data_IF_510324623068
#
_entry.id   IF_510324623068
#
_cell.length_a   1.000
_cell.length_b   1.000
_cell.length_c   1.000
_cell.angle_alpha   90.00
_cell.angle_beta   90.00
_cell.angle_gamma   90.00
#
_symmetry.space_group_name_H-M   'P 1'
#
loop_
_entity.id
_entity.type
_entity.pdbx_description
1 polymer ?
#
# COMPACT_ATOMS: atom_id res chain seq x y z
N UNK A 1 -1.98 4.64 29.97
CA UNK A 1 -2.71 5.49 29.01
C UNK A 1 -2.33 4.22 27.20
N UNK A 2 -3.10 3.02 26.92
CA UNK A 2 -1.92 2.38 25.87
C UNK A 2 -3.04 2.45 24.37
N UNK A 3 -2.61 2.77 23.52
CA UNK A 3 -3.48 3.51 22.10
C UNK A 3 -4.22 2.01 22.04
N UNK A 4 -5.78 2.19 21.66
CA UNK A 4 -7.09 1.44 21.24
C UNK A 4 -6.67 1.78 19.77
N UNK A 5 -6.33 0.90 19.09
CA UNK A 5 -6.45 0.01 17.74
C UNK A 5 -8.17 -0.40 16.83
N UNK A 6 -8.86 0.45 17.05
CA UNK A 6 -10.10 0.65 16.43
C UNK A 6 -10.08 -0.08 15.07
N UNK A 7 -9.50 -1.55 14.53
CA UNK A 7 -10.22 -2.34 13.12
C UNK A 7 -11.40 -3.01 13.73
N UNK A 8 -12.54 -2.55 12.66
CA UNK A 8 -13.68 -3.38 12.21
C UNK A 8 -13.33 -4.34 11.04
N UNK A 9 -12.82 -5.84 12.12
CA UNK A 9 -13.10 -7.03 11.37
C UNK A 9 -14.04 -7.57 11.45
N UNK A 10 -15.03 -7.93 11.07
CA UNK A 10 -16.74 -8.22 10.84
C UNK A 10 -16.30 -9.34 11.32
N UNK A 11 -16.58 -9.76 12.82
CA UNK A 11 -17.30 -10.79 13.49
C UNK A 11 -16.26 -12.28 13.50
N UNK A 12 -14.72 -12.40 13.34
CA UNK A 12 -14.20 -13.78 13.22
C UNK A 12 -13.16 -13.03 14.93
N UNK A 13 -13.22 -13.97 16.00
CA UNK A 13 -12.35 -13.39 17.22
C UNK A 13 -10.99 -13.80 16.54
N UNK A 14 -9.79 -13.01 17.16
CA UNK A 14 -8.67 -13.14 16.38
C UNK A 14 -7.79 -14.21 16.84
N UNK A 15 -7.70 -15.12 16.08
CA UNK A 15 -7.46 -16.52 16.02
C UNK A 15 -5.56 -16.56 16.80
N UNK A 16 -5.56 -16.45 17.85
CA UNK A 16 -4.03 -16.56 18.09
C UNK A 16 -2.95 -17.67 18.09
N UNK A 17 -2.22 -17.96 17.69
CA UNK A 17 -1.18 -18.81 17.05
C UNK A 17 -0.57 -19.29 18.57
N UNK A 18 -0.44 -20.19 18.93
CA UNK A 18 0.57 -20.49 20.63
C UNK A 18 1.95 -19.78 19.87
N UNK A 19 2.45 -19.42 21.61
CA UNK A 19 3.48 -18.53 20.75
C UNK A 19 5.00 -19.23 20.40
N UNK A 20 4.71 -20.72 21.12
CA UNK A 20 6.02 -21.33 20.29
C UNK A 20 5.59 -21.73 18.49
N UNK A 21 4.04 -21.60 18.02
CA UNK A 21 4.23 -21.84 16.70
C UNK A 21 4.19 -20.40 16.07
N UNK A 22 4.34 -19.11 16.93
CA UNK A 22 4.73 -17.85 16.49
C UNK A 22 6.34 -17.64 16.20
N UNK A 23 6.41 -18.21 17.19
CA UNK A 23 8.50 -18.25 17.67
C UNK A 23 8.92 -19.20 16.21
N UNK A 24 8.51 -19.91 15.82
CA UNK A 24 8.95 -20.90 15.12
C UNK A 24 9.27 -20.23 13.53
N UNK A 25 7.41 -19.68 13.20
CA UNK A 25 7.32 -18.79 11.89
C UNK A 25 8.17 -18.02 11.88
N UNK A 26 8.40 -16.92 13.13
CA UNK A 26 9.30 -16.10 12.92
C UNK A 26 10.83 -16.16 12.55
N UNK A 27 11.20 -17.73 13.15
CA UNK A 27 12.47 -18.44 13.05
C UNK A 27 12.68 -18.75 11.72
N UNK A 28 11.90 -19.53 11.30
CA UNK A 28 12.26 -19.94 9.56
C UNK A 28 12.15 -19.01 8.82
N UNK A 29 11.21 -17.70 9.25
CA UNK A 29 10.68 -16.70 8.17
C UNK A 29 11.92 -15.85 7.10
N UNK A 30 12.95 -16.59 7.38
CA UNK A 30 14.70 -15.23 6.63
C UNK A 30 14.65 -16.61 5.70
N UNK A 31 14.60 -17.63 6.02
CA UNK A 31 14.65 -18.97 4.83
C UNK A 31 13.86 -18.88 3.48
N UNK A 32 12.64 -19.13 4.08
CA UNK A 32 11.32 -18.88 3.12
C UNK A 32 11.80 -17.45 2.14
N UNK A 33 11.78 -16.37 2.90
CA UNK A 33 12.15 -15.51 2.39
C UNK A 33 13.67 -15.10 1.29
N UNK A 34 14.87 -15.97 1.61
CA UNK A 34 16.11 -16.29 0.77
C UNK A 34 15.47 -17.21 -0.34
N UNK A 35 15.43 -18.09 -0.43
CA UNK A 35 14.58 -18.90 -1.31
C UNK A 35 13.55 -18.19 -2.12
N UNK A 36 12.48 -17.25 -1.73
CA UNK A 36 11.63 -16.40 -2.61
C UNK A 36 12.50 -15.41 -3.55
N UNK A 37 13.61 -14.63 -2.63
CA UNK A 37 14.33 -14.18 -3.74
C UNK A 37 15.21 -14.46 -4.26
N UNK A 38 15.76 -15.77 -4.40
CA UNK A 38 16.12 -17.12 -5.07
C UNK A 38 15.73 -16.97 -6.69
N UNK A 39 14.14 -17.22 -6.42
CA UNK A 39 13.36 -17.55 -7.72
C UNK A 39 13.21 -16.45 -8.91
N UNK A 40 13.42 -15.15 -8.06
CA UNK A 40 13.27 -14.05 -9.22
C UNK A 40 14.33 -14.11 -9.65
N UNK A 41 15.88 -14.71 -9.48
CA UNK A 41 16.96 -14.59 -10.10
C UNK A 41 16.86 -15.63 -11.83
N UNK A 42 15.85 -15.63 -12.13
CA UNK A 42 15.24 -16.30 -13.28
C UNK A 42 16.24 -16.36 -14.63
N UNK A 43 16.99 -14.99 -14.63
CA UNK A 43 18.50 -14.65 -15.37
C UNK A 43 19.58 -15.41 -15.28
N UNK A 44 19.83 -16.09 -14.53
CA UNK A 44 20.50 -17.31 -14.28
C UNK A 44 20.51 -18.19 -15.59
N UNK A 45 21.01 -17.99 -16.62
CA UNK A 45 21.28 -18.94 -17.79
C UNK A 45 21.45 -20.07 -17.98
N UNK A 46 20.39 -21.13 -18.45
CA UNK A 46 20.93 -22.28 -18.14
C UNK A 46 22.02 -22.74 -18.98
N UNK A 47 22.51 -21.74 -19.14
CA UNK A 47 24.42 -22.12 -19.77
C UNK A 47 25.44 -22.05 -19.02
N UNK A 48 25.04 -21.54 -17.98
CA UNK A 48 26.01 -21.46 -17.03
C UNK A 48 26.19 -22.90 -15.69
N UNK A 49 27.96 -23.35 -15.96
CA UNK A 49 28.58 -24.13 -15.47
C UNK A 49 28.06 -23.78 -13.65
N UNK A 50 27.93 -25.05 -13.09
CA UNK A 50 27.75 -25.51 -11.80
C UNK A 50 28.25 -24.52 -10.56
N UNK A 51 29.33 -24.30 -10.90
CA UNK A 51 30.73 -23.69 -10.26
C UNK A 51 30.51 -22.49 -10.26
N UNK A 52 30.05 -21.88 -11.59
CA UNK A 52 29.83 -20.31 -11.50
C UNK A 52 28.50 -19.76 -10.67
N UNK A 53 27.65 -20.89 -10.86
CA UNK A 53 26.22 -20.45 -10.10
C UNK A 53 26.67 -20.15 -8.45
N UNK A 54 27.57 -21.16 -8.01
CA UNK A 54 28.07 -21.02 -6.62
C UNK A 54 28.80 -19.85 -6.37
N UNK A 55 29.85 -19.13 -7.14
CA UNK A 55 30.20 -18.07 -6.99
C UNK A 55 29.80 -16.46 -7.14
N UNK A 56 28.58 -16.71 -7.98
CA UNK A 56 27.58 -15.81 -8.10
C UNK A 56 26.88 -15.70 -6.67
N UNK A 57 26.36 -16.68 -6.52
CA UNK A 57 25.84 -16.76 -4.99
C UNK A 57 26.53 -16.66 -3.85
N UNK A 58 27.45 -16.87 -3.78
CA UNK A 58 28.38 -16.43 -2.43
C UNK A 58 28.63 -14.88 -2.63
N UNK A 59 29.24 -14.35 -3.70
CA UNK A 59 29.40 -13.39 -3.89
C UNK A 59 28.04 -12.01 -3.41
N UNK A 60 26.99 -12.16 -4.04
CA UNK A 60 25.86 -11.96 -3.56
C UNK A 60 25.21 -12.06 -1.77
N UNK A 61 25.82 -13.24 -1.54
CA UNK A 61 25.61 -12.80 0.42
C UNK A 61 26.29 -11.97 0.53
N UNK A 62 27.51 -12.61 0.15
CA UNK A 62 28.21 -11.58 1.69
C UNK A 62 28.19 -9.83 1.02
N UNK A 63 27.99 -9.27 -0.02
CA UNK A 63 27.66 -8.20 -0.54
C UNK A 63 25.81 -7.58 0.45
N UNK A 64 24.80 -8.91 0.61
CA UNK A 64 23.98 -8.60 1.15
C UNK A 64 24.09 -8.15 2.61
N UNK A 65 25.11 -9.32 3.19
CA UNK A 65 25.06 -9.47 4.51
C UNK A 65 25.92 -8.15 5.05
N UNK A 66 26.68 -7.26 4.10
CA UNK A 66 27.76 -6.18 4.34
C UNK A 66 26.71 -5.03 4.44
N UNK A 67 25.19 -4.85 3.81
CA UNK A 67 24.47 -4.11 3.52
C UNK A 67 23.71 -3.58 4.60
N UNK A 68 23.65 -2.52 5.49
CA UNK A 68 23.15 -1.95 6.51
C UNK A 68 21.66 -2.05 6.49
N UNK A 69 20.93 -2.37 5.48
CA UNK A 69 19.62 -2.41 5.18
C UNK A 69 19.11 -3.73 5.57
N UNK A 70 19.65 -4.82 6.07
CA UNK A 70 19.21 -6.00 5.80
C UNK A 70 18.29 -6.07 7.46
N UNK A 71 18.01 -5.15 8.22
CA UNK A 71 16.94 -4.84 9.09
C UNK A 71 15.80 -4.51 8.53
N UNK A 72 14.50 -5.48 8.02
CA UNK A 72 13.17 -5.12 7.86
C UNK A 72 12.92 -4.04 9.04
N UNK A 73 12.54 -2.63 9.05
CA UNK A 73 12.33 -1.28 9.31
C UNK A 73 10.51 -2.12 10.33
N UNK A 74 10.46 -2.45 11.58
CA UNK A 74 9.53 -3.17 12.38
C UNK A 74 8.58 -1.84 12.24
N UNK A 75 8.67 -0.30 12.00
CA UNK A 75 7.87 0.51 12.13
C UNK A 75 7.45 0.90 10.35
N UNK A 76 7.83 -0.65 9.77
CA UNK A 76 7.33 0.02 8.29
C UNK A 76 5.76 -0.26 8.02
N UNK A 77 5.10 0.54 7.75
CA UNK A 77 2.88 0.76 7.94
C UNK A 77 3.03 -0.62 6.80
N UNK A 78 2.89 -1.49 7.12
CA UNK A 78 1.70 -2.77 6.59
C UNK A 78 0.93 -2.04 5.37
N UNK A 79 1.36 -1.70 4.17
CA UNK A 79 0.02 -1.27 3.77
C UNK A 79 -0.83 -2.39 3.35
N UNK A 80 -1.78 -2.00 4.17
CA UNK A 80 -3.04 -2.51 4.28
C UNK A 80 -4.14 -2.49 3.07
N UNK A 81 -4.17 -3.69 1.74
CA UNK A 81 -5.22 -3.12 0.96
C UNK A 81 -6.18 -2.42 1.25
N UNK A 82 -6.58 -1.38 1.96
CA UNK A 82 -7.89 -0.59 1.99
C UNK A 82 -8.71 -0.47 1.04
N UNK A 83 -9.26 -1.39 1.05
CA UNK A 83 -10.47 -1.17 -0.23
C UNK A 83 -11.03 0.47 0.40
N UNK A 84 -10.98 1.44 -1.20
CA UNK A 84 -11.68 2.58 -0.56
C UNK A 84 -12.95 2.36 -1.43
N UNK A 85 -14.41 3.04 -0.68
CA UNK A 85 -15.33 3.43 -1.41
C UNK A 85 -16.16 4.65 -1.70
N UNK A 86 -16.84 5.37 -2.74
CA UNK A 86 -17.26 6.36 -2.58
C UNK A 86 -18.59 6.37 -1.48
N UNK A 87 -18.60 7.46 -0.98
CA UNK A 87 -20.26 7.70 -0.02
C UNK A 87 -20.69 9.23 -0.31
N UNK A 88 -21.97 9.68 -0.09
CA UNK A 88 -22.61 10.94 -0.93
C UNK A 88 -22.64 11.61 0.24
N UNK A 89 -22.18 12.93 -0.13
CA UNK A 89 -21.69 13.90 0.95
C UNK A 89 -23.38 14.62 1.58
N UNK A 90 -23.60 14.54 2.39
CA UNK A 90 -24.93 14.89 2.84
C UNK A 90 -24.67 16.36 3.89
N UNK A 91 -25.54 17.50 3.21
CA UNK A 91 -25.90 18.64 4.38
C UNK A 91 -26.11 18.18 5.53
N UNK A 92 -25.80 19.07 6.46
CA UNK A 92 -27.16 19.07 7.79
C UNK A 92 -28.13 18.69 7.96
N UNK A 93 -29.12 19.06 6.61
CA UNK A 93 -30.45 19.04 6.17
C UNK A 93 -30.73 17.48 5.64
N UNK A 94 -29.51 16.83 5.71
CA UNK A 94 -29.97 15.55 4.95
C UNK A 94 -29.83 15.75 3.18
N UNK A 95 -30.32 17.09 2.58
CA UNK A 95 -29.55 17.13 1.24
C UNK A 95 -27.92 16.69 0.54
N UNK A 96 -28.28 16.24 -0.40
CA UNK A 96 -26.70 15.93 -1.11
C UNK A 96 -25.90 17.39 -1.69
N UNK A 97 -24.64 17.29 -1.08
CA UNK A 97 -23.65 18.42 -1.37
C UNK A 97 -22.84 18.08 -2.38
N UNK A 98 -23.10 19.15 -3.41
CA UNK A 98 -22.21 19.12 -4.87
C UNK A 98 -21.27 19.77 -4.08
N UNK A 99 -19.98 19.31 -4.23
CA UNK A 99 -18.23 19.57 -4.35
C UNK A 99 -17.73 19.50 -5.64
N UNK A 100 -16.31 20.37 -6.23
CA UNK A 100 -15.92 20.46 -7.13
C UNK A 100 -14.75 18.97 -6.56
N UNK A 101 -14.78 18.05 -7.75
CA UNK A 101 -13.76 17.15 -7.74
C UNK A 101 -12.43 17.75 -7.54
N UNK A 102 -11.45 17.21 -6.36
CA UNK A 102 -9.91 17.56 -6.21
C UNK A 102 -9.24 17.46 -7.17
N UNK A 103 -9.46 16.16 -7.54
CA UNK A 103 -8.58 15.35 -8.76
C UNK A 103 -8.33 16.30 -10.13
N UNK A 104 -10.10 16.52 -9.95
CA UNK A 104 -10.22 17.37 -11.63
C UNK A 104 -9.80 18.51 -11.02
N UNK A 105 -9.45 19.10 -10.23
CA UNK A 105 -9.17 20.50 -10.27
C UNK A 105 -7.55 20.80 -10.31
N UNK A 106 -6.92 19.69 -9.43
CA UNK A 106 -5.22 19.19 -9.66
C UNK A 106 -5.02 19.12 -10.75
N UNK A 107 -5.61 18.43 -11.96
CA UNK A 107 -5.62 18.87 -13.06
C UNK A 107 -5.35 19.45 -13.92
N UNK A 108 -6.29 20.04 -13.66
CA UNK A 108 -6.73 21.43 -14.43
C UNK A 108 -5.92 22.58 -14.17
N UNK A 109 -5.49 22.76 -12.98
CA UNK A 109 -4.84 23.62 -12.45
C UNK A 109 -3.12 23.32 -12.70
N UNK A 110 -2.84 22.49 -13.21
CA UNK A 110 -1.48 22.39 -14.29
C UNK A 110 -1.41 22.68 -15.29
N UNK A 111 -2.66 23.29 -15.83
CA UNK A 111 -2.66 23.43 -17.05
C UNK A 111 -2.94 25.56 -17.38
N UNK A 112 -3.95 25.54 -16.67
CA UNK A 112 -4.59 27.08 -16.74
C UNK A 112 -4.28 27.41 -14.89
N UNK A 113 -4.54 28.74 -15.48
CA UNK A 113 -4.33 29.84 -13.64
C UNK A 113 -5.46 29.39 -13.32
N UNK A 114 -5.84 29.80 -11.19
CA UNK A 114 -6.78 29.58 -10.30
C UNK A 114 -8.04 29.89 -11.22
N UNK A 115 -8.30 31.13 -11.47
CA UNK A 115 -9.53 31.50 -11.52
C UNK A 115 -10.26 30.86 -13.09
N UNK A 116 -9.63 30.24 -14.16
CA UNK A 116 -9.97 29.56 -15.26
C UNK A 116 -10.09 28.52 -14.51
N UNK A 117 -9.29 27.67 -14.26
CA UNK A 117 -9.37 25.97 -13.44
C UNK A 117 -10.67 25.62 -12.85
N UNK A 118 -11.29 26.68 -11.87
CA UNK A 118 -12.62 27.32 -11.39
C UNK A 118 -13.78 26.85 -12.12
N UNK A 119 -13.91 27.10 -13.30
CA UNK A 119 -14.94 27.69 -14.18
C UNK A 119 -14.94 26.51 -14.80
N UNK A 120 -16.01 25.94 -14.92
CA UNK A 120 -16.39 24.64 -15.75
C UNK A 120 -16.11 23.24 -14.88
N UNK A 121 -15.63 23.24 -13.78
CA UNK A 121 -15.01 21.93 -12.99
C UNK A 121 -16.26 20.59 -13.11
N UNK A 122 -16.00 19.80 -12.70
CA UNK A 122 -16.71 18.99 -12.45
C UNK A 122 -17.36 18.90 -10.85
N UNK A 123 -18.44 18.83 -10.98
CA UNK A 123 -19.21 18.54 -9.15
C UNK A 123 -19.27 17.39 -8.98
N UNK A 124 -19.27 17.05 -8.14
CA UNK A 124 -20.09 15.28 -7.69
C UNK A 124 -20.77 15.62 -6.45
N UNK A 125 -21.39 14.77 -6.07
CA UNK A 125 -21.69 14.86 -4.52
C UNK A 125 -21.31 13.79 -3.79
N UNK A 126 -20.12 12.60 -4.62
CA UNK A 126 -18.80 11.53 -3.87
C UNK A 126 -17.94 12.00 -3.22
N UNK A 127 -17.46 11.31 -2.24
CA UNK A 127 -16.48 11.35 -1.21
C UNK A 127 -16.15 10.38 -0.62
N UNK A 128 -14.58 10.01 -0.23
CA UNK A 128 -14.15 8.69 0.16
C UNK A 128 -13.73 9.22 1.61
N UNK A 129 -14.70 8.33 2.83
CA UNK A 129 -14.49 8.26 3.85
C UNK A 129 -12.52 7.82 4.44
N UNK A 130 -12.68 6.79 3.52
CA UNK A 130 -10.98 5.85 4.43
C UNK A 130 -9.75 7.06 4.35
N UNK A 131 -9.85 7.92 2.81
CA UNK A 131 -8.85 8.79 2.46
C UNK A 131 -8.45 9.59 3.56
N UNK A 132 -7.60 10.44 3.80
CA UNK A 132 -7.30 11.86 5.02
C UNK A 132 -7.61 13.03 4.19
N UNK A 133 -8.65 13.72 4.98
CA UNK A 133 -9.23 14.93 4.78
C UNK A 133 -10.80 14.13 3.81
N UNK A 134 -11.09 13.51 3.86
CA UNK A 134 -12.22 12.71 2.97
C UNK A 134 -12.64 13.33 1.82
N UNK A 135 -11.64 13.32 0.96
CA UNK A 135 -11.45 14.14 -0.33
C UNK A 135 -12.88 13.78 -1.17
N UNK A 136 -13.29 14.91 -2.27
CA UNK A 136 -14.48 14.92 -2.71
C UNK A 136 -14.07 14.67 -4.02
N UNK A 137 -14.70 13.20 -5.11
CA UNK A 137 -14.02 12.87 -6.12
C UNK A 137 -15.07 12.42 -6.70
N UNK A 138 -15.16 12.47 -8.26
CA UNK A 138 -15.78 11.80 -9.43
C UNK A 138 -15.35 10.46 -9.55
N UNK A 139 -16.30 9.43 -10.05
CA UNK A 139 -15.86 8.28 -10.62
C UNK A 139 -14.53 8.05 -10.97
N UNK A 140 -14.63 8.89 -12.20
CA UNK A 140 -13.94 8.54 -13.00
C UNK A 140 -12.34 8.30 -12.43
N UNK A 141 -12.21 9.83 -11.52
CA UNK A 141 -11.13 9.71 -11.24
C UNK A 141 -10.75 9.09 -9.93
N UNK A 142 -11.29 8.43 -9.68
CA UNK A 142 -11.92 7.44 -7.96
C UNK A 142 -11.19 5.92 -8.59
N UNK A 143 -11.92 5.85 -9.98
CA UNK A 143 -11.32 4.68 -10.72
C UNK A 143 -10.17 4.75 -11.80
N UNK A 144 -9.53 5.77 -11.85
CA UNK A 144 -8.14 6.23 -12.34
C UNK A 144 -6.76 5.87 -11.06
#
# INVERSE_FOLDING_TARGET
MTPSSNSTHRGRPTKMKPLAIREYNIGKSGIDRSDQMVSYATNIRKTIKWYRKLAIYLLLVTEWLSSKDTVPNPNRPKRRNLSHHLKIRKNQQGKPVRKMCVLCYKKKRKMVERQQARKNLKKTTTYCLNCPKSPQMCLDCFNE
#
